data_IF_261566788837
#
_entry.id   IF_261566788837
#
_cell.length_a   1.000
_cell.length_b   1.000
_cell.length_c   1.000
_cell.angle_alpha   90.00
_cell.angle_beta   90.00
_cell.angle_gamma   90.00
#
_symmetry.space_group_name_H-M   'P 1'
#
loop_
_entity.id
_entity.type
_entity.pdbx_description
1 polymer ?
#
# COMPACT_ATOMS: atom_id res chain seq x y z
N UNK A 1 6.35 -12.51 9.95
CA UNK A 1 5.41 -11.53 8.49
C UNK A 1 4.79 -12.69 8.28
N UNK A 2 3.48 -12.33 8.19
CA UNK A 2 2.03 -13.37 7.62
C UNK A 2 1.50 -12.99 6.79
N UNK A 3 1.39 -13.36 5.61
CA UNK A 3 1.02 -13.14 3.84
C UNK A 3 -0.58 -14.16 3.91
N UNK A 4 -1.63 -12.72 3.91
CA UNK A 4 -3.11 -13.46 3.47
C UNK A 4 -3.05 -13.44 1.84
N UNK A 5 -2.99 -14.18 1.15
CA UNK A 5 -3.85 -14.69 -0.29
C UNK A 5 -4.84 -14.58 -0.83
N UNK A 6 -5.86 -13.81 -1.67
CA UNK A 6 -6.76 -13.88 -1.67
C UNK A 6 -7.28 -13.90 -3.33
N UNK A 7 -8.01 -14.83 -4.06
CA UNK A 7 -8.18 -14.52 -5.48
C UNK A 7 -9.08 -13.03 -5.78
N UNK A 8 -9.98 -12.92 -5.40
CA UNK A 8 -10.91 -11.58 -5.68
C UNK A 8 -11.46 -11.18 -4.49
N UNK A 9 -10.99 -9.30 -4.45
CA UNK A 9 -11.24 -8.81 -3.10
C UNK A 9 -12.30 -7.58 -3.68
N UNK A 10 -12.93 -6.85 -2.62
CA UNK A 10 -13.22 -5.52 -2.81
C UNK A 10 -12.02 -4.74 -2.60
N UNK A 11 -11.14 -4.75 -1.68
CA UNK A 11 -9.86 -3.91 -1.88
C UNK A 11 -9.08 -4.79 -0.60
N UNK A 12 -7.84 -4.86 -1.05
CA UNK A 12 -6.57 -5.78 -0.18
C UNK A 12 -6.67 -4.44 1.16
N UNK A 13 -6.99 -2.66 1.08
CA UNK A 13 -6.86 -2.08 2.36
C UNK A 13 -8.20 -2.15 3.11
N UNK A 14 -9.49 -2.40 2.56
CA UNK A 14 -10.71 -2.62 3.13
C UNK A 14 -10.25 -3.50 4.38
N UNK A 15 -9.85 -4.74 3.32
CA UNK A 15 -9.84 -6.40 4.11
C UNK A 15 -8.81 -5.95 5.19
N UNK A 16 -7.06 -5.30 5.18
CA UNK A 16 -5.96 -5.21 6.28
C UNK A 16 -7.38 -4.82 7.04
N UNK A 17 -7.82 -2.77 6.53
CA UNK A 17 -8.80 -2.78 8.00
C UNK A 17 -9.50 -3.34 8.50
N UNK A 18 -10.24 -4.27 8.23
CA UNK A 18 -10.90 -5.30 8.84
C UNK A 18 -10.08 -6.05 10.01
N UNK A 19 -9.04 -6.70 9.30
CA UNK A 19 -8.40 -7.34 10.09
C UNK A 19 -7.73 -6.67 11.30
N UNK A 20 -7.13 -5.21 11.10
CA UNK A 20 -6.24 -4.35 12.15
C UNK A 20 -7.78 -4.24 13.15
N UNK A 21 -8.96 -3.98 13.17
CA UNK A 21 -10.11 -4.02 14.33
C UNK A 21 -10.69 -5.30 14.64
N UNK A 22 -10.15 -6.11 13.89
CA UNK A 22 -10.07 -7.36 14.75
C UNK A 22 -8.77 -8.03 15.91
N UNK A 23 -7.54 -6.95 15.63
CA UNK A 23 -7.02 -7.38 16.57
C UNK A 23 -5.67 -8.49 15.90
N UNK A 24 -5.96 -8.30 14.41
CA UNK A 24 -4.81 -8.98 13.92
C UNK A 24 -3.11 -8.14 13.89
N UNK A 25 -2.25 -9.17 14.15
CA UNK A 25 -0.98 -8.57 14.35
C UNK A 25 -0.20 -7.85 13.48
N UNK A 26 0.29 -7.01 13.52
CA UNK A 26 0.97 -6.18 12.92
C UNK A 26 2.41 -7.11 11.98
N UNK A 27 2.96 -6.76 11.11
CA UNK A 27 3.61 -7.23 9.62
C UNK A 27 2.78 -8.32 9.27
N UNK A 28 0.91 -7.76 9.15
CA UNK A 28 0.59 -8.90 7.79
C UNK A 28 0.24 -8.14 6.57
N UNK A 29 0.50 -8.99 5.74
CA UNK A 29 0.29 -8.49 4.26
C UNK A 29 -0.84 -9.17 3.44
N UNK A 30 -1.44 -8.45 3.63
CA UNK A 30 -3.34 -8.68 2.55
C UNK A 30 -2.97 -8.36 0.96
N UNK A 31 -2.74 -9.61 0.44
CA UNK A 31 -2.23 -10.47 -1.04
C UNK A 31 -3.63 -10.28 -1.99
N UNK A 32 -4.02 -9.63 -2.73
CA UNK A 32 -5.26 -10.39 -3.81
C UNK A 32 -4.71 -9.98 -5.17
N UNK A 33 -4.75 -10.96 -6.34
CA UNK A 33 -4.96 -11.39 -7.51
C UNK A 33 -6.21 -10.27 -8.04
N UNK A 34 -7.33 -9.94 -7.80
CA UNK A 34 -8.05 -8.93 -7.88
C UNK A 34 -8.59 -8.32 -7.24
N UNK A 35 -8.81 -6.87 -7.56
CA UNK A 35 -9.76 -5.82 -6.52
C UNK A 35 -11.07 -5.44 -7.58
N UNK A 36 -12.29 -5.67 -6.69
CA UNK A 36 -13.78 -5.48 -7.73
C UNK A 36 -13.63 -3.83 -7.21
N UNK A 37 -12.82 -3.26 -6.13
CA UNK A 37 -13.24 -1.59 -5.80
C UNK A 37 -11.90 -1.53 -5.16
N UNK A 38 -11.07 -1.19 -6.16
CA UNK A 38 -9.46 -0.86 -5.40
C UNK A 38 -9.73 0.89 -4.88
N UNK A 39 -9.08 0.48 -3.88
CA UNK A 39 -9.11 2.18 -3.48
C UNK A 39 -7.88 2.91 -4.13
N UNK A 40 -8.23 4.12 -4.69
CA UNK A 40 -7.17 5.45 -4.62
C UNK A 40 -6.71 6.59 -3.54
N UNK A 41 -6.32 7.48 -3.59
CA UNK A 41 -6.48 8.43 -3.05
C UNK A 41 -7.48 9.22 -3.22
N UNK A 42 -8.06 9.90 -1.67
CA UNK A 42 -9.37 10.22 -1.78
C UNK A 42 -10.70 9.55 -2.28
N UNK A 43 -11.38 10.02 -3.22
CA UNK A 43 -12.45 8.93 -3.80
C UNK A 43 -12.19 8.37 -5.05
N UNK A 44 -11.05 8.75 -5.07
CA UNK A 44 -10.50 7.79 -6.62
C UNK A 44 -10.48 6.36 -6.65
N UNK A 45 -11.06 5.46 -7.50
CA UNK A 45 -10.64 4.39 -8.04
C UNK A 45 -9.87 3.98 -8.63
N UNK A 46 -9.25 2.91 -7.79
CA UNK A 46 -7.70 2.02 -8.49
C UNK A 46 -8.42 0.89 -9.13
N UNK A 47 -8.40 0.60 -10.65
CA UNK A 47 -8.51 -0.42 -11.37
C UNK A 47 -7.35 -1.45 -10.94
N UNK A 48 -7.65 -2.56 -10.81
CA UNK A 48 -7.10 -3.71 -10.39
C UNK A 48 -7.60 -4.89 -11.04
N UNK A 49 -7.34 -5.22 -12.20
CA UNK A 49 -7.82 -6.39 -12.68
C UNK A 49 -6.31 -7.57 -12.60
N UNK A 50 -6.96 -9.02 -13.05
CA UNK A 50 -5.79 -9.78 -12.81
C UNK A 50 -4.78 -9.67 -13.35
N UNK A 51 -3.29 -9.47 -13.11
CA UNK A 51 -2.27 -9.64 -13.62
C UNK A 51 -1.03 -8.22 -13.14
N UNK A 52 -1.68 -7.32 -11.71
CA UNK A 52 -1.15 -6.85 -11.16
C UNK A 52 -0.76 -7.45 -9.60
N UNK A 53 -0.11 -6.56 -8.94
CA UNK A 53 0.50 -6.32 -8.11
C UNK A 53 -0.20 -5.86 -6.85
N UNK A 54 -1.17 -6.30 -5.50
CA UNK A 54 -2.04 -5.48 -5.17
C UNK A 54 -1.94 -6.02 -3.89
N UNK A 55 -1.39 -5.54 -2.99
CA UNK A 55 -1.17 -5.65 -1.59
C UNK A 55 -1.58 -4.07 -0.42
N UNK A 56 -1.34 -4.66 0.96
CA UNK A 56 -1.39 -3.81 1.75
C UNK A 56 -0.91 -4.22 3.15
N UNK A 57 -0.54 -3.75 3.78
CA UNK A 57 0.56 -4.05 4.79
C UNK A 57 -0.11 -3.40 6.20
N UNK A 58 -0.53 -4.07 7.28
CA UNK A 58 -0.49 -3.62 8.61
C UNK A 58 0.78 -3.35 9.21
N UNK A 59 0.87 -1.76 9.59
CA UNK A 59 2.28 -2.00 10.78
C UNK A 59 1.97 -1.85 11.62
N UNK A 60 3.53 -1.75 12.53
CA UNK A 60 3.16 -1.47 14.18
C UNK A 60 2.61 -0.31 14.51
N UNK A 61 2.43 -0.30 15.51
CA UNK A 61 2.66 1.58 16.04
C UNK A 61 3.54 2.16 15.66
N UNK A 62 3.13 3.71 15.01
CA UNK A 62 4.43 4.48 14.30
C UNK A 62 4.04 6.07 15.19
N UNK A 63 5.14 7.05 15.89
CA UNK A 63 5.69 7.97 15.90
C UNK A 63 4.69 9.05 14.95
N UNK A 64 4.05 10.04 14.91
CA UNK A 64 3.92 11.35 13.81
C UNK A 64 4.74 11.45 13.05
N UNK A 65 6.03 11.57 13.51
CA UNK A 65 7.11 11.91 12.14
C UNK A 65 7.22 10.93 11.51
N UNK A 66 7.03 9.80 12.04
CA UNK A 66 7.50 8.52 11.07
C UNK A 66 5.96 8.29 9.91
N UNK A 67 4.75 8.51 10.68
CA UNK A 67 3.86 8.80 9.65
C UNK A 67 3.75 9.94 8.61
N UNK A 68 3.94 10.65 8.74
CA UNK A 68 4.26 11.86 7.73
C UNK A 68 5.60 11.26 6.36
N UNK A 69 6.71 10.79 6.93
CA UNK A 69 7.21 10.10 5.78
C UNK A 69 6.77 8.54 5.01
N UNK A 70 6.18 8.26 5.58
CA UNK A 70 5.91 6.73 5.29
C UNK A 70 5.57 6.56 3.89
N UNK A 71 4.77 7.08 3.05
CA UNK A 71 4.00 7.10 1.84
C UNK A 71 5.69 7.31 0.97
N UNK A 72 6.20 8.46 1.34
CA UNK A 72 7.14 9.02 0.67
C UNK A 72 8.10 7.64 0.24
N UNK A 73 8.89 6.84 1.76
CA UNK A 73 9.33 5.90 2.23
C UNK A 73 9.17 4.78 1.02
N UNK A 74 7.85 4.76 1.40
CA UNK A 74 7.45 2.71 0.47
C UNK A 74 7.64 3.23 -1.45
N UNK A 75 7.48 4.63 -1.23
CA UNK A 75 7.61 5.11 -2.94
C UNK A 75 9.15 4.99 -3.42
N UNK A 76 9.87 5.20 -2.67
CA UNK A 76 11.08 5.28 -2.74
C UNK A 76 11.80 4.02 -2.46
N UNK A 77 11.36 3.22 -1.92
CA UNK A 77 12.00 1.96 -1.51
C UNK A 77 10.87 0.56 -2.94
N UNK A 78 9.78 0.88 -3.16
CA UNK A 78 9.50 0.39 -4.41
C UNK A 78 9.96 0.87 -5.69
N UNK A 79 10.72 2.33 -5.62
CA UNK A 79 11.48 2.43 -6.85
C UNK A 79 12.67 2.07 -7.04
N UNK A 80 13.20 1.90 -6.08
CA UNK A 80 14.65 1.29 -5.33
C UNK A 80 14.76 0.14 -5.83
N UNK A 81 13.38 -0.84 -5.47
CA UNK A 81 13.49 -2.49 -5.60
C UNK A 81 13.98 -2.35 -7.44
N UNK A 82 12.75 -1.91 -7.87
CA UNK A 82 12.45 -1.79 -9.64
C UNK A 82 13.64 -1.82 -10.31
N UNK A 83 14.04 -0.53 -9.65
CA UNK A 83 15.44 -0.47 -10.67
C UNK A 83 16.64 -1.76 -10.27
N UNK A 84 16.60 -2.33 -8.64
CA UNK A 84 17.72 -3.34 -8.18
C UNK A 84 17.55 -4.39 -9.22
N UNK A 85 15.95 -4.65 -9.26
CA UNK A 85 16.05 -6.17 -9.98
C UNK A 85 15.83 -6.37 -11.33
N UNK A 86 15.29 -4.58 -12.13
CA UNK A 86 14.87 -4.67 -13.69
C UNK A 86 15.73 -3.60 -14.31
N UNK A 87 16.27 -2.98 -13.45
CA UNK A 87 17.63 -1.88 -14.22
C UNK A 87 16.35 -0.39 -14.56
N UNK A 88 15.22 -1.06 -14.44
CA UNK A 88 14.30 0.09 -14.92
C UNK A 88 13.72 1.50 -13.50
N UNK A 89 14.37 2.60 -14.47
CA UNK A 89 14.12 3.85 -13.35
C UNK A 89 12.95 4.48 -13.08
N UNK A 90 12.25 4.44 -11.94
CA UNK A 90 11.08 4.99 -11.73
C UNK A 90 10.81 6.44 -11.16
N UNK A 91 10.26 6.72 -12.03
CA UNK A 91 9.86 8.48 -11.34
C UNK A 91 8.80 8.72 -10.47
N UNK A 92 9.03 9.39 -9.17
CA UNK A 92 8.03 9.09 -8.11
C UNK A 92 7.28 10.72 -8.71
N UNK A 93 6.10 10.89 -8.90
CA UNK A 93 5.29 12.14 -9.10
C UNK A 93 4.73 12.33 -7.29
N UNK A 94 5.44 12.88 -7.10
CA UNK A 94 5.43 13.12 -5.46
C UNK A 94 3.55 13.02 -5.26
N UNK A 95 3.20 13.19 -4.06
CA UNK A 95 4.08 11.95 -3.22
C UNK A 95 3.94 10.59 -3.15
N UNK A 96 3.33 9.84 -4.20
CA UNK A 96 2.81 8.54 -3.95
C UNK A 96 2.74 7.65 -5.61
N UNK A 97 2.84 8.65 -6.25
CA UNK A 97 2.44 7.57 -7.97
C UNK A 97 4.27 7.27 -8.56
N UNK A 98 3.88 6.39 -9.16
CA UNK A 98 5.16 5.54 -9.54
C UNK A 98 4.63 5.81 -11.18
N UNK A 99 5.87 6.24 -11.87
CA UNK A 99 5.85 6.46 -13.29
C UNK A 99 6.94 6.17 -14.04
N UNK A 100 6.63 5.32 -15.69
CA UNK A 100 7.87 4.46 -16.08
C UNK A 100 7.62 4.45 -16.91
N UNK A 101 8.54 5.58 -18.16
CA UNK A 101 8.24 6.16 -19.47
C UNK A 101 7.15 7.19 -19.79
N UNK A 102 6.88 7.99 -18.65
CA UNK A 102 5.97 9.30 -18.67
C UNK A 102 4.43 9.02 -18.54
N UNK A 103 4.88 6.90 -18.17
CA UNK A 103 3.25 6.40 -17.73
C UNK A 103 3.28 6.10 -16.11
N UNK A 104 1.68 6.50 -15.29
CA UNK A 104 1.70 6.01 -14.10
C UNK A 104 1.43 4.29 -14.58
N UNK A 105 2.28 3.94 -13.46
CA UNK A 105 2.56 2.12 -13.44
C UNK A 105 1.93 1.92 -11.71
N UNK A 106 1.87 2.82 -10.78
CA UNK A 106 1.78 2.48 -9.63
C UNK A 106 1.32 3.18 -8.92
N UNK A 107 0.33 2.68 -7.74
CA UNK A 107 0.77 3.99 -6.66
C UNK A 107 0.90 3.69 -4.62
N UNK A 108 0.73 4.23 -4.43
CA UNK A 108 1.00 4.13 -2.90
C UNK A 108 -0.13 4.38 -1.96
N UNK A 109 -0.68 4.14 -1.09
CA UNK A 109 -2.07 4.34 -0.35
C UNK A 109 -1.75 4.40 1.28
N UNK A 110 -1.61 5.20 1.87
CA UNK A 110 -1.41 5.25 3.40
C UNK A 110 -2.92 5.78 3.85
N UNK A 111 -3.45 4.77 4.89
CA UNK A 111 -4.51 5.20 5.80
C UNK A 111 -3.88 5.13 7.70
N UNK A 112 -4.72 5.45 7.84
CA UNK A 112 -3.99 6.20 9.04
C UNK A 112 -5.22 5.75 10.31
N UNK A 113 -5.00 4.94 11.32
CA UNK A 113 -6.22 5.23 12.59
C UNK A 113 -5.17 5.52 13.67
N UNK A 114 -5.97 6.47 14.32
CA UNK A 114 -5.57 7.00 15.75
C UNK A 114 -5.96 6.64 16.77
N UNK A 115 -5.23 5.84 18.03
CA UNK A 115 -5.59 5.08 19.05
C UNK A 115 -4.60 5.88 19.89
N UNK A 116 -4.87 6.90 20.85
CA UNK A 116 -4.55 8.11 21.88
C UNK A 116 -3.27 8.11 21.31
N UNK A 117 -2.34 8.37 21.55
CA UNK A 117 -1.01 8.79 21.31
C UNK A 117 -0.16 7.95 20.02
N UNK A 118 -0.99 6.73 19.67
CA UNK A 118 -0.11 5.83 18.54
C UNK A 118 -0.85 6.33 17.17
N UNK A 119 0.10 6.39 16.62
CA UNK A 119 -0.54 6.16 14.75
C UNK A 119 -0.44 4.63 14.19
N UNK A 120 -1.20 4.00 13.83
CA UNK A 120 -1.95 2.68 13.05
C UNK A 120 -1.85 2.87 11.65
N UNK A 121 -0.76 2.58 10.98
CA UNK A 121 -1.07 2.83 9.27
C UNK A 121 -1.31 1.50 8.40
N UNK A 122 -1.75 1.58 7.51
CA UNK A 122 -2.07 0.96 6.68
C UNK A 122 -1.23 0.98 5.21
N UNK A 123 -0.52 0.86 5.01
CA UNK A 123 -0.04 1.04 3.55
C UNK A 123 0.01 0.03 2.56
#
# INVERSE_FOLDING_TARGET
MKIKNFEKIASTQEIASKLFKKGEKPWTVVVAKEQIKGKGRGKNFWYSPRGGLYFSILLPPLSIEDVEILTNLAAFFVAKVIFEELGEKIFIKFPNDLYLNGKKIGGILTENTICGNEYYSIV
#
